data_IF_861017332535
#
_entry.id   IF_861017332535
#
_cell.length_a   1.000
_cell.length_b   1.000
_cell.length_c   1.000
_cell.angle_alpha   90.00
_cell.angle_beta   90.00
_cell.angle_gamma   90.00
#
_symmetry.space_group_name_H-M   'P 1'
#
loop_
_entity.id
_entity.type
_entity.pdbx_description
1 polymer ?
#
# COMPACT_ATOMS: atom_id res chain seq x y z
N UNK A 1 1.35 -3.80 22.51
CA UNK A 1 2.34 -4.28 22.23
C UNK A 1 2.43 -3.97 20.68
N UNK A 2 3.36 -3.84 20.18
CA UNK A 2 4.25 -3.59 18.63
C UNK A 2 3.85 -5.84 18.29
N UNK A 3 3.72 -5.74 17.47
CA UNK A 3 4.09 -7.44 16.81
C UNK A 3 5.38 -7.21 16.40
N UNK A 4 6.30 -8.81 16.74
CA UNK A 4 7.28 -8.87 15.42
C UNK A 4 7.17 -8.04 13.85
N UNK A 5 5.92 -8.43 13.42
CA UNK A 5 6.32 -8.30 11.97
C UNK A 5 6.12 -6.60 12.23
N UNK A 6 5.69 -5.81 12.74
CA UNK A 6 5.79 -4.24 12.71
C UNK A 6 7.16 -4.23 13.15
N UNK A 7 8.18 -4.58 13.85
CA UNK A 7 9.39 -4.65 14.53
C UNK A 7 9.97 -4.76 13.07
N UNK A 8 9.80 -5.89 12.50
CA UNK A 8 10.60 -5.87 11.21
C UNK A 8 10.10 -5.13 10.46
N UNK A 9 9.15 -4.57 9.71
CA UNK A 9 8.76 -3.54 8.81
C UNK A 9 9.17 -2.25 9.19
N UNK A 10 9.58 -1.85 10.52
CA UNK A 10 10.27 -0.95 11.15
C UNK A 10 11.96 -0.97 10.31
N UNK A 11 12.40 -1.79 11.08
CA UNK A 11 13.96 -2.27 10.41
C UNK A 11 13.97 -1.97 8.97
N UNK A 12 12.97 -2.71 8.07
CA UNK A 12 13.39 -2.51 6.93
C UNK A 12 13.19 -1.58 6.31
N UNK A 13 12.48 -0.52 6.86
CA UNK A 13 12.04 0.83 5.97
C UNK A 13 13.35 1.61 6.71
N UNK A 14 13.90 1.39 7.62
CA UNK A 14 15.37 2.21 7.88
C UNK A 14 16.50 1.67 7.02
N UNK A 15 16.43 0.94 6.10
CA UNK A 15 17.31 0.08 4.95
C UNK A 15 16.87 0.65 3.71
N UNK A 16 17.47 1.89 3.12
CA UNK A 16 17.03 2.70 2.08
C UNK A 16 16.70 1.44 0.57
N UNK A 17 17.77 0.63 0.54
CA UNK A 17 17.20 -0.64 -0.93
C UNK A 17 16.27 -0.95 -0.54
N UNK A 18 16.42 -1.52 0.73
CA UNK A 18 14.64 -2.42 1.31
C UNK A 18 13.67 -1.86 1.01
N UNK A 19 13.67 -0.28 1.57
CA UNK A 19 12.71 0.73 1.65
C UNK A 19 12.19 0.80 0.36
N UNK A 20 13.12 1.02 -0.65
CA UNK A 20 12.33 0.93 -1.99
C UNK A 20 11.49 -0.06 -2.56
N UNK A 21 12.11 -1.39 -2.28
CA UNK A 21 11.56 -2.77 -2.40
C UNK A 21 10.14 -2.27 -1.96
N UNK A 22 9.50 -2.17 -0.87
CA UNK A 22 8.56 -2.58 -0.04
C UNK A 22 7.99 -0.67 -0.48
N UNK A 23 8.00 -0.13 -0.73
CA UNK A 23 7.42 0.92 -1.61
C UNK A 23 6.94 0.37 -2.93
N UNK A 24 7.68 -0.58 -3.64
CA UNK A 24 7.59 -0.57 -5.10
C UNK A 24 6.11 -1.58 -4.75
N UNK A 25 6.70 -2.68 -3.85
CA UNK A 25 5.54 -3.86 -3.64
C UNK A 25 4.35 -2.97 -3.39
N UNK A 26 4.25 -2.08 -2.16
CA UNK A 26 3.15 -1.29 -2.16
C UNK A 26 2.11 -0.80 -3.31
N UNK A 27 3.29 0.20 -3.93
CA UNK A 27 2.23 0.44 -5.22
C UNK A 27 1.91 -0.35 -6.63
N UNK A 28 2.63 -1.32 -6.27
CA UNK A 28 1.75 -2.90 -7.26
C UNK A 28 0.54 -2.98 -6.56
N UNK A 29 0.92 -3.43 -5.38
CA UNK A 29 -0.26 -3.98 -4.51
C UNK A 29 -1.45 -2.77 -4.87
N UNK A 30 -1.56 -1.29 -4.81
CA UNK A 30 -2.08 -0.29 -4.79
C UNK A 30 -2.90 -0.36 -6.29
N UNK A 31 -1.84 -0.59 -7.25
CA UNK A 31 -2.14 -0.83 -8.62
C UNK A 31 -3.45 -2.11 -9.12
N UNK A 32 -2.97 -3.32 -8.60
CA UNK A 32 -3.75 -4.38 -8.64
C UNK A 32 -4.96 -4.30 -7.94
N UNK A 33 -5.17 -3.39 -6.50
CA UNK A 33 -6.56 -3.15 -5.79
C UNK A 33 -7.14 -2.27 -6.78
N UNK A 34 -6.67 -1.10 -7.48
CA UNK A 34 -7.38 -0.10 -8.36
C UNK A 34 -7.94 -1.31 -9.45
N UNK A 35 -6.84 -1.99 -9.83
CA UNK A 35 -7.58 -2.70 -11.11
C UNK A 35 -8.99 -3.34 -11.34
N UNK A 36 -8.51 -4.10 -9.88
CA UNK A 36 -9.89 -4.81 -8.97
C UNK A 36 -11.08 -4.59 -9.18
N UNK A 37 -11.05 -3.06 -8.49
CA UNK A 37 -12.03 -2.13 -7.95
C UNK A 37 -12.98 -1.60 -9.33
N UNK A 38 -11.92 -0.97 -10.33
CA UNK A 38 -12.67 -0.65 -11.64
C UNK A 38 -13.56 -2.30 -12.51
N UNK A 39 -12.81 -3.32 -12.27
CA UNK A 39 -13.03 -4.55 -13.08
C UNK A 39 -14.74 -4.76 -12.35
N UNK A 40 -14.50 -4.54 -10.75
CA UNK A 40 -15.75 -4.49 -9.97
C UNK A 40 -17.18 -3.61 -10.53
N UNK A 41 -16.46 -2.76 -10.71
CA UNK A 41 -17.79 -1.19 -11.14
C UNK A 41 -18.46 -2.03 -12.55
N UNK A 42 -17.36 -2.40 -13.24
CA UNK A 42 -17.83 -2.68 -14.94
C UNK A 42 -19.08 -3.88 -14.17
N UNK A 43 -18.81 -4.82 -13.62
CA UNK A 43 -19.36 -6.00 -13.01
C UNK A 43 -21.05 -5.35 -12.31
N UNK A 44 -20.49 -4.56 -11.76
CA UNK A 44 -21.83 -3.70 -10.93
C UNK A 44 -21.43 -4.11 -9.53
N UNK A 45 -20.86 -4.97 -9.45
CA UNK A 45 -20.50 -5.70 -7.37
C UNK A 45 -20.16 -4.41 -6.94
N UNK A 46 -20.94 -3.74 -6.33
CA UNK A 46 -20.23 -2.39 -5.73
C UNK A 46 -19.93 -3.12 -4.42
N UNK A 47 -20.21 -4.00 -4.02
CA UNK A 47 -19.87 -4.77 -2.38
C UNK A 47 -18.44 -4.67 -2.72
N UNK A 48 -17.91 -5.61 -3.18
CA UNK A 48 -16.50 -5.76 -3.64
C UNK A 48 -15.44 -4.01 -4.55
N UNK A 49 -16.25 -3.58 -5.08
CA UNK A 49 -15.80 -2.10 -5.52
C UNK A 49 -15.49 -1.29 -4.29
N UNK A 50 -16.86 -1.09 -3.32
CA UNK A 50 -16.01 -0.09 -2.32
C UNK A 50 -14.91 -1.10 -1.14
N UNK A 51 -15.04 -1.95 -1.08
CA UNK A 51 -13.75 -2.83 -0.81
C UNK A 51 -12.42 -2.73 -1.23
N UNK A 52 -12.21 -2.74 -2.59
CA UNK A 52 -11.07 -2.54 -3.07
C UNK A 52 -10.69 -1.09 -2.94
N UNK A 53 -11.93 -0.51 -3.30
CA UNK A 53 -11.25 1.38 -3.51
C UNK A 53 -10.68 1.86 -2.32
N UNK A 54 -11.28 0.87 -1.00
CA UNK A 54 -11.05 1.35 0.37
C UNK A 54 -9.26 0.51 0.79
N UNK A 55 -9.07 -0.15 -0.14
CA UNK A 55 -7.77 -1.39 -0.03
C UNK A 55 -6.49 0.26 -0.91
N UNK A 56 -6.86 0.34 -1.94
CA UNK A 56 -6.11 1.04 -2.69
C UNK A 56 -5.59 2.27 -1.96
N UNK A 57 -6.84 2.97 -1.39
CA UNK A 57 -6.45 4.23 -0.68
C UNK A 57 -6.12 4.12 0.45
N UNK A 58 -5.62 2.71 0.81
CA UNK A 58 -4.72 2.72 2.39
C UNK A 58 -3.74 2.06 1.79
N UNK A 59 -3.16 2.01 1.27
CA UNK A 59 -2.20 1.69 0.06
C UNK A 59 -1.80 3.15 0.01
N UNK A 60 -2.45 3.71 -0.92
CA UNK A 60 -1.88 5.26 -1.23
C UNK A 60 -1.55 5.92 -0.23
N UNK A 61 -2.06 5.78 0.93
CA UNK A 61 -1.91 6.74 2.41
C UNK A 61 -0.17 6.00 3.08
N UNK A 62 -0.24 4.93 2.91
CA UNK A 62 0.92 4.48 3.39
C UNK A 62 2.03 4.86 2.97
N UNK A 63 1.89 4.45 1.29
CA UNK A 63 2.92 5.09 0.41
C UNK A 63 3.31 6.53 0.95
N UNK A 64 2.10 7.33 1.11
CA UNK A 64 2.43 8.77 0.89
C UNK A 64 3.24 8.98 2.55
N UNK A 65 2.72 8.21 3.43
CA UNK A 65 3.49 8.37 5.07
C UNK A 65 4.86 7.88 5.19
N UNK A 66 4.70 6.93 4.36
CA UNK A 66 6.72 6.08 4.03
C UNK A 66 7.61 7.16 2.78
N UNK A 67 7.05 7.92 2.55
CA UNK A 67 7.69 8.69 1.66
C UNK A 67 7.98 10.15 2.29
N UNK A 68 7.12 10.10 2.91
CA UNK A 68 6.89 11.51 4.13
C UNK A 68 8.26 11.09 5.08
N UNK A 69 8.01 10.44 5.17
CA UNK A 69 8.76 9.78 6.92
C UNK A 69 10.16 9.86 6.38
N UNK A 70 10.61 9.53 5.32
CA UNK A 70 11.93 9.05 4.51
C UNK A 70 12.55 9.76 3.24
N UNK A 71 11.94 10.70 3.58
CA UNK A 71 12.49 11.64 2.39
C UNK A 71 13.60 12.39 2.37
N UNK A 72 14.25 11.70 1.14
CA UNK A 72 15.77 12.69 0.89
C UNK A 72 15.50 13.97 0.47
N UNK A 73 16.24 15.11 0.64
CA UNK A 73 16.34 16.19 -0.01
C UNK A 73 17.89 16.07 -0.36
#
# INVERSE_FOLDING_TARGET
MKTKQQIINRVLLSIPPLRKKIVQRLKDNEKLAANAAVSCSEKKDWYHFGRYSSESIRYRKLISKIESKYKFC
#
